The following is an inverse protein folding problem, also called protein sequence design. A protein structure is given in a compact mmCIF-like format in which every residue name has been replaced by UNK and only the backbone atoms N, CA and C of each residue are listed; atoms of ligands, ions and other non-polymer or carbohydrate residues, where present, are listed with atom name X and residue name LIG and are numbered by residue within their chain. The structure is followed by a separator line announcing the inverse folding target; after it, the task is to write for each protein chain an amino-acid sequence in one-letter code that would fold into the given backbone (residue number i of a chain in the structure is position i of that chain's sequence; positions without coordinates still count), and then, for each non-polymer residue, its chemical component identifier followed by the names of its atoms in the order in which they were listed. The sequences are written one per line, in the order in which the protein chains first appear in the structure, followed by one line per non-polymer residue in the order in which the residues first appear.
data_IF_100615440013
#
_entry.id   IF_100615440013
#
_cell.length_a   1.000
_cell.length_b   1.000
_cell.length_c   1.000
_cell.angle_alpha   90.00
_cell.angle_beta   90.00
_cell.angle_gamma   90.00
#
_symmetry.space_group_name_H-M   'P 1'
#
loop_
_entity.id
_entity.type
_entity.pdbx_description
1 polymer ?
#
# COMPACT_ATOMS: atom_id res chain seq x y z
N UNK A 1 -27.93 47.40 -45.75
CA UNK A 1 -27.54 45.72 -44.59
C UNK A 1 -26.74 45.12 -45.57
N UNK A 2 -25.20 45.95 -44.97
CA UNK A 2 -24.40 45.90 -45.54
C UNK A 2 -23.91 44.37 -45.21
N UNK A 3 -23.80 43.48 -45.89
CA UNK A 3 -23.34 41.89 -46.03
C UNK A 3 -22.11 41.42 -45.60
N UNK A 4 -21.94 41.87 -44.14
CA UNK A 4 -20.90 40.90 -43.55
C UNK A 4 -20.55 40.05 -44.06
N UNK A 5 -19.40 40.01 -44.66
CA UNK A 5 -18.56 38.17 -44.85
C UNK A 5 -18.62 37.66 -43.30
N UNK A 6 -18.49 36.01 -43.75
CA UNK A 6 -18.59 34.98 -42.32
C UNK A 6 -17.46 35.35 -41.18
N UNK A 7 -15.89 35.58 -42.16
CA UNK A 7 -15.17 36.18 -41.38
C UNK A 7 -15.47 37.54 -40.65
N UNK A 8 -15.86 38.64 -41.26
CA UNK A 8 -16.21 39.77 -40.32
C UNK A 8 -16.74 39.45 -38.98
N UNK A 9 -18.27 39.13 -39.44
CA UNK A 9 -19.23 38.28 -38.00
C UNK A 9 -18.16 37.53 -36.91
N UNK A 10 -17.46 36.71 -37.84
CA UNK A 10 -16.92 35.82 -36.47
C UNK A 10 -15.60 36.63 -35.81
N UNK A 11 -15.09 38.10 -36.15
CA UNK A 11 -14.33 38.24 -35.89
C UNK A 11 -15.29 39.42 -34.38
N UNK A 12 -16.42 40.17 -34.88
CA UNK A 12 -17.35 40.82 -33.93
C UNK A 12 -17.92 40.02 -32.82
N UNK A 13 -17.88 38.81 -33.18
CA UNK A 13 -18.47 37.64 -31.93
C UNK A 13 -17.00 37.24 -31.25
N UNK A 14 -17.92 36.89 -30.12
CA UNK A 14 -16.42 36.42 -28.77
C UNK A 14 -16.19 34.97 -29.38
N UNK A 15 -15.73 34.63 -30.40
CA UNK A 15 -15.78 32.85 -30.57
C UNK A 15 -14.11 32.71 -30.47
N UNK A 16 -13.98 31.37 -29.37
CA UNK A 16 -13.15 31.23 -29.02
C UNK A 16 -11.97 30.80 -30.03
N UNK A 17 -11.18 30.89 -30.15
CA UNK A 17 -10.21 30.45 -31.11
C UNK A 17 -9.95 28.46 -30.88
N UNK A 18 -9.98 28.28 -32.21
CA UNK A 18 -9.42 26.37 -32.62
C UNK A 18 -8.63 26.15 -31.34
N UNK A 19 -7.53 26.54 -31.66
CA UNK A 19 -7.01 26.36 -30.29
C UNK A 19 -7.30 26.74 -29.05
N UNK A 20 -8.18 27.25 -28.38
CA UNK A 20 -8.78 27.71 -27.14
C UNK A 20 -9.80 26.86 -26.82
N UNK A 21 -10.52 26.30 -27.73
CA UNK A 21 -11.84 25.27 -27.81
C UNK A 21 -10.74 24.25 -27.31
N UNK A 22 -9.55 23.71 -28.24
CA UNK A 22 -8.78 22.19 -28.13
C UNK A 22 -8.22 22.32 -26.56
N UNK A 23 -7.86 23.42 -26.11
CA UNK A 23 -7.15 23.63 -24.48
C UNK A 23 -8.03 23.15 -23.67
N UNK A 24 -8.95 23.55 -23.76
CA UNK A 24 -10.35 23.48 -22.92
C UNK A 24 -10.70 22.17 -22.52
N UNK A 25 -11.21 21.85 -23.61
CA UNK A 25 -11.67 20.31 -23.78
C UNK A 25 -10.46 19.31 -22.89
N UNK A 26 -9.31 19.86 -23.12
CA UNK A 26 -8.22 18.89 -22.80
C UNK A 26 -8.32 19.53 -20.94
N UNK A 27 -8.50 20.58 -20.41
CA UNK A 27 -8.42 21.11 -18.93
C UNK A 27 -9.55 20.55 -18.47
N UNK A 28 -10.39 20.70 -18.64
CA UNK A 28 -11.66 19.92 -18.60
C UNK A 28 -11.98 18.21 -18.02
N UNK A 29 -11.53 17.60 -19.15
CA UNK A 29 -11.08 16.14 -18.98
C UNK A 29 -10.30 15.99 -18.02
N UNK A 30 -8.61 16.85 -17.69
CA UNK A 30 -8.20 16.63 -17.08
C UNK A 30 -8.54 16.99 -15.49
N UNK A 31 -9.45 18.04 -15.51
CA UNK A 31 -10.65 18.59 -14.15
C UNK A 31 -11.03 17.02 -13.57
N UNK A 32 -11.52 16.64 -14.78
CA UNK A 32 -12.71 15.19 -14.40
C UNK A 32 -12.12 13.85 -13.75
N UNK A 33 -10.84 14.19 -14.24
CA UNK A 33 -9.58 12.65 -13.75
C UNK A 33 -9.14 13.24 -12.58
N UNK A 34 -9.34 14.08 -12.02
CA UNK A 34 -8.56 14.70 -10.33
C UNK A 34 -9.90 14.46 -9.96
N UNK A 35 -11.21 14.78 -9.88
CA UNK A 35 -12.30 14.60 -9.46
C UNK A 35 -12.64 13.10 -9.38
N UNK A 36 -12.30 11.89 -10.39
CA UNK A 36 -12.21 10.64 -10.39
C UNK A 36 -11.64 10.43 -8.89
N UNK A 37 -10.12 10.62 -8.94
CA UNK A 37 -8.92 10.08 -8.19
C UNK A 37 -9.06 11.01 -6.63
N UNK A 38 -10.28 11.81 -6.64
CA UNK A 38 -10.50 12.37 -5.19
C UNK A 38 -11.86 11.43 -4.68
N UNK A 39 -12.80 11.04 -5.42
CA UNK A 39 -13.70 9.89 -5.20
C UNK A 39 -13.48 8.81 -4.67
N UNK A 40 -12.31 8.17 -5.44
CA UNK A 40 -11.38 7.00 -5.70
C UNK A 40 -10.90 7.15 -3.63
N UNK A 41 -9.88 8.30 -3.45
CA UNK A 41 -9.70 8.08 -2.30
C UNK A 41 -10.99 8.04 -0.93
N UNK A 42 -12.05 8.89 -1.18
CA UNK A 42 -13.13 8.65 -0.41
C UNK A 42 -13.69 7.90 -0.25
N UNK A 43 -13.96 7.02 -1.56
CA UNK A 43 -14.52 5.41 -0.80
C UNK A 43 -13.86 4.64 -0.16
N UNK A 44 -12.41 4.80 -0.51
CA UNK A 44 -11.44 3.92 -0.07
C UNK A 44 -11.69 4.53 1.40
N UNK A 45 -11.33 5.52 1.73
CA UNK A 45 -11.12 5.95 3.25
C UNK A 45 -13.14 5.59 3.59
N UNK A 46 -13.70 5.32 3.02
CA UNK A 46 -15.19 5.15 3.85
C UNK A 46 -14.82 3.62 3.95
N UNK A 47 -14.64 2.93 3.51
CA UNK A 47 -14.50 1.25 3.33
C UNK A 47 -13.46 1.36 4.54
N UNK A 48 -12.23 2.02 4.63
CA UNK A 48 -11.79 1.51 5.84
C UNK A 48 -12.08 2.07 7.06
N UNK A 49 -12.82 2.87 7.37
CA UNK A 49 -13.58 3.82 8.00
C UNK A 49 -14.43 2.49 8.57
N UNK A 50 -15.35 1.64 8.26
CA UNK A 50 -16.18 0.51 7.95
C UNK A 50 -15.78 -0.15 9.53
N UNK A 51 -16.89 -0.50 10.62
CA UNK A 51 -16.23 -1.14 11.47
C UNK A 51 -16.41 -2.51 11.59
N UNK A 52 -15.97 -2.97 12.68
CA UNK A 52 -15.92 -4.49 12.42
C UNK A 52 -16.58 -5.11 13.46
N UNK A 53 -16.91 -5.98 12.77
CA UNK A 53 -18.88 -6.70 12.98
C UNK A 53 -18.38 -7.88 13.97
N UNK A 54 -18.66 -8.56 15.20
CA UNK A 54 -18.39 -9.85 15.95
C UNK A 54 -18.55 -10.98 14.93
N UNK A 55 -17.72 -11.52 14.70
CA UNK A 55 -18.71 -13.09 14.73
C UNK A 55 -19.15 -14.06 15.42
N UNK A 56 -20.25 -14.26 15.09
CA UNK A 56 -21.25 -15.37 15.67
C UNK A 56 -20.47 -16.38 16.86
N UNK A 57 -19.28 -16.83 15.71
CA UNK A 57 -18.26 -17.77 15.72
C UNK A 57 -16.90 -17.80 15.74
N UNK A 58 -15.87 -17.53 16.77
CA UNK A 58 -14.63 -17.04 16.84
C UNK A 58 -14.21 -18.19 16.39
N UNK A 59 -12.98 -18.01 15.13
CA UNK A 59 -12.33 -19.39 15.02
C UNK A 59 -11.43 -19.15 14.83
N UNK A 60 -10.08 -20.52 15.18
CA UNK A 60 -8.49 -19.94 15.34
C UNK A 60 -8.13 -20.02 14.17
N UNK A 61 -7.01 -19.02 13.53
CA UNK A 61 -6.46 -19.14 12.54
C UNK A 61 -4.91 -19.87 12.14
N UNK A 62 -4.32 -19.83 13.63
CA UNK A 62 -3.42 -20.51 13.90
C UNK A 62 -2.74 -19.92 15.29
N UNK A 63 -1.83 -19.67 15.32
CA UNK A 63 -0.92 -19.77 16.64
C UNK A 63 -0.19 -18.37 16.95
N UNK A 64 -0.55 -17.62 18.29
CA UNK A 64 0.73 -16.20 18.19
C UNK A 64 1.00 -17.49 19.64
N UNK A 65 2.70 -16.17 19.35
CA UNK A 65 3.35 -16.54 20.34
C UNK A 65 4.04 -14.96 20.87
N UNK A 66 4.46 -14.49 22.06
CA UNK A 66 4.67 -13.44 22.72
C UNK A 66 5.59 -13.85 23.84
N UNK A 67 6.13 -12.53 24.53
CA UNK A 67 7.08 -12.91 25.36
C UNK A 67 6.09 -12.83 26.69
N UNK A 68 6.25 -13.47 27.73
CA UNK A 68 5.85 -13.36 29.18
C UNK A 68 6.92 -13.20 30.42
N UNK A 69 6.73 -12.71 31.02
CA UNK A 69 7.59 -12.59 32.27
C UNK A 69 8.19 -14.07 32.34
N UNK A 70 9.25 -14.71 33.12
CA UNK A 70 9.49 -15.98 33.48
C UNK A 70 8.75 -15.80 35.02
N UNK A 71 8.19 -17.01 35.78
CA UNK A 71 7.84 -17.04 37.11
C UNK A 71 8.56 -16.86 37.83
N UNK A 72 9.52 -17.06 38.08
CA UNK A 72 10.74 -16.63 39.16
C UNK A 72 10.94 -15.01 39.57
N UNK A 73 10.94 -14.39 38.06
CA UNK A 73 10.91 -13.01 38.43
C UNK A 73 9.51 -12.37 38.97
N UNK A 74 8.24 -13.06 38.33
CA UNK A 74 6.98 -12.91 38.66
C UNK A 74 7.18 -12.56 40.26
N UNK A 75 7.36 -13.62 40.93
CA UNK A 75 7.70 -13.72 42.24
C UNK A 75 8.56 -12.71 43.04
N UNK A 76 9.16 -12.09 42.22
CA UNK A 76 9.93 -11.14 42.68
C UNK A 76 9.69 -9.84 42.83
N UNK A 77 10.50 -8.64 43.79
CA UNK A 77 9.93 -7.49 44.02
C UNK A 77 10.00 -6.81 42.51
N UNK A 78 10.70 -6.83 41.41
CA UNK A 78 11.04 -6.16 40.32
C UNK A 78 9.77 -6.19 38.97
N UNK A 79 8.72 -7.56 39.98
CA UNK A 79 8.10 -8.13 39.12
C UNK A 79 7.23 -6.95 37.89
N UNK A 80 6.58 -5.89 38.91
CA UNK A 80 5.89 -4.86 38.29
C UNK A 80 6.96 -3.95 37.31
N UNK A 81 7.81 -3.85 37.31
CA UNK A 81 8.97 -3.02 36.67
C UNK A 81 9.34 -4.04 35.55
N UNK A 82 9.49 -5.01 35.15
CA UNK A 82 9.50 -5.59 33.91
C UNK A 82 8.38 -5.83 33.47
N UNK A 83 7.38 -5.96 33.95
CA UNK A 83 5.60 -5.90 33.34
C UNK A 83 5.56 -4.86 32.63
N UNK A 84 5.98 -3.58 33.43
CA UNK A 84 5.63 -1.99 32.35
C UNK A 84 6.33 -2.53 31.69
N UNK A 85 7.86 -2.80 31.22
CA UNK A 85 9.08 -2.43 30.40
C UNK A 85 8.24 -3.62 29.42
N UNK A 86 7.83 -4.73 29.75
CA UNK A 86 7.81 -5.76 28.98
C UNK A 86 6.30 -4.93 27.72
N UNK A 87 5.45 -4.40 28.65
CA UNK A 87 4.10 -3.87 27.68
C UNK A 87 4.94 -3.12 26.58
N UNK A 88 5.73 -2.39 26.84
CA UNK A 88 6.25 -1.03 25.96
C UNK A 88 7.30 -2.07 24.66
N UNK A 89 7.71 -3.34 24.86
CA UNK A 89 8.11 -3.81 24.17
C UNK A 89 8.42 -5.10 23.68
N UNK A 90 7.03 -5.76 24.01
CA UNK A 90 6.59 -6.57 23.47
C UNK A 90 6.92 -7.19 22.02
N UNK A 91 7.12 -8.04 21.32
CA UNK A 91 6.38 -8.84 20.12
C UNK A 91 5.57 -9.54 19.96
N UNK A 92 5.08 -9.40 18.73
CA UNK A 92 3.83 -10.67 18.24
C UNK A 92 4.66 -11.16 16.92
N UNK A 93 4.26 -12.76 17.23
CA UNK A 93 4.86 -13.42 15.92
C UNK A 93 3.53 -14.66 15.71
N UNK A 94 2.68 -14.15 14.44
CA UNK A 94 1.67 -14.99 14.23
C UNK A 94 2.75 -16.11 12.70
N UNK A 95 1.77 -17.71 13.09
CA UNK A 95 2.33 -18.56 12.16
C UNK A 95 0.86 -19.91 12.26
N UNK A 96 0.37 -20.79 11.66
CA UNK A 96 0.06 -21.49 10.99
C UNK A 96 0.19 -22.06 12.01
N UNK A 97 0.94 -22.99 12.12
CA UNK A 97 1.72 -24.32 12.79
C UNK A 97 2.29 -23.52 14.22
N UNK A 98 1.66 -24.51 15.19
CA UNK A 98 2.22 -24.19 16.93
C UNK A 98 3.78 -24.27 17.18
N UNK A 99 4.71 -24.78 16.11
CA UNK A 99 5.77 -25.03 16.16
C UNK A 99 6.83 -23.67 16.27
N UNK A 100 6.36 -22.63 15.50
CA UNK A 100 7.01 -21.81 14.76
C UNK A 100 8.33 -21.98 14.21
N UNK A 101 8.52 -23.04 13.75
CA UNK A 101 9.93 -23.10 12.81
C UNK A 101 9.83 -22.78 11.61
N UNK A 102 10.21 -22.53 10.46
CA UNK A 102 11.13 -22.11 9.44
C UNK A 102 11.55 -23.05 8.78
N UNK A 103 11.34 -23.25 7.09
CA UNK A 103 11.79 -23.74 6.60
C UNK A 103 13.31 -23.41 6.02
N UNK A 104 14.27 -24.03 6.65
CA UNK A 104 15.97 -23.21 5.72
C UNK A 104 16.80 -24.44 5.38
N UNK A 105 16.95 -23.33 4.20
CA UNK A 105 17.99 -24.86 3.30
C UNK A 105 19.33 -24.89 3.83
N UNK A 106 19.93 -26.14 4.02
CA UNK A 106 21.13 -26.65 4.34
C UNK A 106 22.06 -27.67 3.44
N UNK A 107 23.03 -27.43 2.80
CA UNK A 107 23.74 -28.37 1.92
C UNK A 107 22.72 -29.03 1.13
N UNK A 108 21.80 -28.59 0.38
CA UNK A 108 20.85 -28.98 -0.84
C UNK A 108 19.50 -29.78 0.17
N UNK A 109 19.53 -30.15 1.67
CA UNK A 109 18.12 -30.45 2.14
C UNK A 109 17.10 -29.19 2.58
N UNK A 110 16.34 -29.09 3.02
CA UNK A 110 15.66 -28.15 3.84
C UNK A 110 15.42 -28.66 5.21
N UNK A 111 15.59 -28.37 6.49
CA UNK A 111 15.57 -28.34 7.78
C UNK A 111 14.67 -27.60 8.30
N UNK A 112 13.78 -27.83 9.00
CA UNK A 112 12.93 -26.93 9.96
C UNK A 112 13.91 -26.38 11.70
N UNK A 113 14.35 -24.99 10.87
CA UNK A 113 14.73 -24.45 12.21
C UNK A 113 13.76 -23.69 13.68
N UNK A 114 13.84 -23.16 14.43
CA UNK A 114 13.04 -22.30 14.92
C UNK A 114 12.73 -21.29 14.49
N UNK A 115 12.64 -20.03 14.44
CA UNK A 115 12.08 -18.97 14.02
C UNK A 115 12.72 -17.98 15.34
N UNK A 116 13.34 -17.18 15.02
CA UNK A 116 14.21 -16.49 16.21
C UNK A 116 13.62 -14.81 16.02
N UNK A 117 12.94 -15.11 17.49
CA UNK A 117 11.97 -13.92 18.13
C UNK A 117 12.95 -13.02 19.26
N UNK A 118 13.07 -11.44 18.81
CA UNK A 118 13.58 -10.89 20.08
C UNK A 118 12.41 -9.68 20.42
N UNK A 119 12.94 -9.47 21.45
CA UNK A 119 11.81 -8.35 21.97
C UNK A 119 12.47 -6.96 21.41
N UNK A 120 11.47 -6.25 21.16
CA UNK A 120 11.29 -4.99 20.44
C UNK A 120 12.88 -4.20 20.26
N UNK A 121 13.89 -4.35 19.59
CA UNK A 121 14.91 -3.30 19.12
C UNK A 121 14.87 -2.04 18.80
N UNK A 122 15.25 -1.62 19.30
CA UNK A 122 14.81 0.21 19.02
C UNK A 122 16.32 0.91 17.65
N UNK A 123 15.69 1.59 16.91
CA UNK A 123 16.65 2.05 16.53
C UNK A 123 17.04 3.43 16.57
N UNK A 124 17.99 4.13 16.95
CA UNK A 124 19.08 5.47 16.46
C UNK A 124 17.79 6.67 16.64
N UNK A 125 17.25 6.92 15.62
CA UNK A 125 15.90 7.55 14.99
C UNK A 125 15.12 7.52 16.17
N UNK A 126 14.73 6.28 16.86
CA UNK A 126 13.69 6.00 17.32
C UNK A 126 13.68 6.10 19.20
N UNK A 127 15.40 6.00 19.13
CA UNK A 127 15.98 5.86 20.82
C UNK A 127 16.26 7.83 20.62
N UNK A 128 16.40 8.59 20.16
CA UNK A 128 16.20 10.05 19.95
C UNK A 128 15.44 10.23 20.23
N UNK A 129 13.86 9.81 19.82
CA UNK A 129 12.77 10.35 19.62
C UNK A 129 12.13 10.85 21.08
N UNK A 130 11.50 11.89 21.14
CA UNK A 130 10.60 12.83 22.44
C UNK A 130 9.44 11.63 22.32
N UNK A 131 9.08 10.78 21.71
CA UNK A 131 7.79 10.21 21.19
C UNK A 131 7.87 8.44 22.28
N UNK A 132 9.60 8.09 22.62
CA UNK A 132 9.72 6.77 23.41
C UNK A 132 9.46 6.80 24.58
N UNK A 133 8.72 6.37 24.91
CA UNK A 133 7.73 6.32 26.66
C UNK A 133 8.19 5.20 27.63
N UNK A 134 9.91 5.75 27.28
CA UNK A 134 10.75 4.73 27.92
C UNK A 134 11.62 5.39 29.19
N UNK A 135 10.97 5.29 30.03
CA UNK A 135 11.96 5.69 31.56
C UNK A 135 13.43 5.88 31.99
N UNK A 136 13.95 6.32 31.82
CA UNK A 136 15.51 6.30 32.05
C UNK A 136 15.92 5.10 32.88
N UNK A 137 15.29 4.60 34.14
CA UNK A 137 15.51 3.26 34.81
C UNK A 137 15.49 2.31 34.11
N UNK A 138 14.76 2.39 32.90
CA UNK A 138 14.58 1.08 31.55
C UNK A 138 15.31 1.24 30.63
N UNK A 139 16.00 2.67 30.25
CA UNK A 139 16.76 2.90 29.31
C UNK A 139 17.77 2.06 30.00
N UNK A 140 18.50 1.81 31.26
CA UNK A 140 19.46 1.26 31.44
C UNK A 140 19.59 -0.27 30.64
N UNK A 141 18.88 -0.72 31.02
CA UNK A 141 18.59 -2.06 30.60
C UNK A 141 18.91 -2.53 29.47
N UNK A 142 19.34 -1.29 28.35
CA UNK A 142 19.25 -1.70 26.38
C UNK A 142 21.00 -1.34 26.44
N UNK A 143 21.42 -1.93 25.67
CA UNK A 143 22.87 -1.82 25.04
C UNK A 143 22.76 -1.29 23.39
N UNK A 144 24.16 -0.64 23.24
CA UNK A 144 24.25 -0.05 21.76
C UNK A 144 24.57 -1.26 20.79
N UNK A 145 24.49 -1.43 19.83
CA UNK A 145 25.01 -2.32 18.89
C UNK A 145 25.14 -2.20 17.56
N UNK A 146 25.95 -2.31 17.39
CA UNK A 146 26.08 -1.58 15.29
C UNK A 146 25.92 -2.94 14.97
N UNK A 147 25.01 -2.98 13.72
CA UNK A 147 24.63 -4.26 12.45
C UNK A 147 24.65 -3.64 11.39
N UNK A 148 25.79 -4.47 11.03
CA UNK A 148 25.53 -3.65 9.00
C UNK A 148 23.55 -4.02 8.42
N UNK A 149 23.21 -3.43 7.82
CA UNK A 149 22.38 -3.28 7.49
C UNK A 149 22.16 -3.09 5.60
N UNK A 150 22.21 -5.07 4.95
CA UNK A 150 21.97 -4.59 3.81
C UNK A 150 21.18 -4.05 2.65
N UNK A 151 20.33 -3.44 2.76
CA UNK A 151 19.22 -2.61 2.58
C UNK A 151 19.76 -1.38 1.82
N UNK A 152 20.37 -0.80 3.08
CA UNK A 152 20.96 0.20 3.55
C UNK A 152 22.30 0.66 3.18
N UNK A 153 23.24 -0.84 2.85
CA UNK A 153 24.47 -0.86 2.81
C UNK A 153 25.46 -0.57 3.31
N UNK A 154 24.80 0.08 4.43
CA UNK A 154 25.56 0.64 6.02
C UNK A 154 25.80 0.12 7.46
N UNK A 155 26.23 0.56 8.70
CA UNK A 155 26.14 -0.07 9.51
C UNK A 155 25.20 1.12 10.07
N UNK A 156 24.25 0.47 10.88
CA UNK A 156 23.14 1.03 11.72
C UNK A 156 23.50 0.51 13.53
N UNK A 157 23.00 1.44 14.03
CA UNK A 157 23.18 1.75 15.59
C UNK A 157 21.65 1.33 15.99
N UNK A 158 21.60 0.07 16.80
CA UNK A 158 20.47 -0.76 17.21
C UNK A 158 20.40 -0.80 19.26
N UNK A 159 19.26 0.02 19.87
CA UNK A 159 19.48 -0.71 21.12
C UNK A 159 18.86 -1.90 21.28
N UNK A 160 19.28 -2.81 22.26
CA UNK A 160 18.94 -4.06 22.37
C UNK A 160 18.89 -4.55 23.58
N UNK A 161 18.03 -5.23 24.40
CA UNK A 161 17.74 -5.35 25.63
C UNK A 161 18.64 -6.17 25.70
N UNK A 162 19.22 -6.43 27.02
CA UNK A 162 20.30 -6.48 28.03
C UNK A 162 20.15 -8.11 28.13
N UNK A 163 18.68 -8.27 29.05
CA UNK A 163 18.68 -9.66 29.94
C UNK A 163 17.10 -9.86 29.51
N UNK A 164 17.55 -10.71 27.82
CA UNK A 164 16.56 -11.34 27.71
C UNK A 164 16.04 -12.83 27.76
N UNK A 165 16.78 -13.32 29.03
CA UNK A 165 16.54 -14.59 29.57
C UNK A 165 15.46 -14.27 30.74
N UNK A 166 15.22 -13.13 30.54
CA UNK A 166 14.04 -12.72 31.85
C UNK A 166 12.91 -13.19 31.53
N UNK A 167 12.60 -13.14 30.23
CA UNK A 167 11.34 -13.39 29.04
C UNK A 167 11.46 -14.98 28.17
N UNK A 168 10.33 -15.21 28.60
CA UNK A 168 9.76 -16.51 28.10
C UNK A 168 8.81 -16.88 26.96
N UNK A 169 9.11 -16.99 26.26
CA UNK A 169 7.69 -17.59 24.93
C UNK A 169 6.43 -18.28 25.39
N UNK A 170 5.36 -17.65 25.32
CA UNK A 170 3.74 -17.67 25.71
C UNK A 170 3.21 -18.04 24.71
N UNK A 171 2.66 -19.40 24.07
CA UNK A 171 2.45 -19.64 23.04
C UNK A 171 0.66 -20.02 23.11
N UNK A 172 -0.25 -19.34 22.89
CA UNK A 172 -1.78 -19.03 22.54
C UNK A 172 -2.12 -18.96 21.22
N UNK A 173 -3.55 -20.00 20.90
CA UNK A 173 -4.48 -19.95 19.88
C UNK A 173 -4.31 -18.64 19.13
N UNK A 174 -4.46 -18.30 17.73
CA UNK A 174 -5.06 -17.12 17.48
C UNK A 174 -5.96 -17.01 16.96
N UNK A 175 -7.16 -16.45 17.72
CA UNK A 175 -8.83 -16.71 17.19
C UNK A 175 -9.06 -15.25 16.66
N UNK A 176 -9.53 -15.42 15.75
CA UNK A 176 -10.16 -14.47 14.47
C UNK A 176 -11.82 -14.05 15.71
N UNK A 177 -12.24 -12.99 16.08
CA UNK A 177 -13.16 -12.69 16.54
C UNK A 177 -14.02 -11.85 16.12
N UNK A 178 -13.24 -10.82 15.27
CA UNK A 178 -14.46 -9.96 14.53
C UNK A 178 -13.84 -9.78 12.50
N UNK A 179 -14.51 -9.66 11.76
CA UNK A 179 -14.09 -9.34 10.84
C UNK A 179 -14.92 -8.25 10.23
N UNK A 180 -14.43 -7.28 9.24
CA UNK A 180 -14.64 -6.42 8.81
C UNK A 180 -16.44 -6.04 8.12
N UNK A 181 -16.98 -5.37 8.31
CA UNK A 181 -17.95 -4.67 7.64
C UNK A 181 -18.07 -4.65 6.09
N UNK A 182 -19.10 -5.27 5.65
CA UNK A 182 -18.44 -5.09 3.65
C UNK A 182 -20.39 -4.40 3.66
N UNK A 183 -20.06 -3.43 3.22
CA UNK A 183 -21.15 -2.49 2.73
C UNK A 183 -21.61 -2.59 0.68
N UNK A 184 -22.32 -3.17 0.42
CA UNK A 184 -22.65 -3.90 -0.68
C UNK A 184 -23.13 -2.68 -1.88
N UNK A 185 -23.63 -1.36 -1.32
CA UNK A 185 -23.43 -0.45 -1.72
C UNK A 185 -22.37 0.66 -2.32
N UNK A 186 -21.50 0.44 -1.52
CA UNK A 186 -20.05 1.24 -1.39
C UNK A 186 -19.23 0.08 -2.08
N UNK A 187 -19.00 -0.91 -2.09
CA UNK A 187 -18.37 -1.70 -2.81
C UNK A 187 -18.48 -1.75 -4.79
N UNK A 188 -20.06 -1.80 -4.52
CA UNK A 188 -20.66 -1.14 -5.94
C UNK A 188 -20.33 0.04 -6.75
N UNK A 189 -20.21 0.67 -6.09
CA UNK A 189 -19.71 2.39 -6.23
C UNK A 189 -18.33 2.01 -6.54
N UNK A 190 -16.97 1.61 -5.66
CA UNK A 190 -15.47 1.35 -5.71
C UNK A 190 -15.57 0.34 -7.15
N UNK A 191 -16.15 -0.53 -7.76
CA UNK A 191 -16.39 -1.48 -8.71
C UNK A 191 -16.44 -1.18 -9.85
N UNK A 192 -17.71 -0.12 -9.96
CA UNK A 192 -17.99 0.93 -11.27
C UNK A 192 -16.99 1.96 -11.41
N UNK A 193 -16.11 2.42 -10.54
CA UNK A 193 -15.16 3.34 -11.12
C UNK A 193 -14.21 2.79 -11.05
N UNK A 194 -13.71 1.52 -10.51
CA UNK A 194 -12.53 0.83 -10.92
C UNK A 194 -12.91 0.24 -12.46
N UNK A 195 -13.73 0.00 -12.46
CA UNK A 195 -14.53 -0.60 -14.31
C UNK A 195 -14.03 0.62 -15.04
N UNK A 196 -14.61 1.43 -14.92
CA UNK A 196 -14.25 2.96 -15.82
C UNK A 196 -12.53 3.23 -15.99
N UNK A 197 -12.16 3.04 -14.88
CA UNK A 197 -10.62 3.45 -15.30
C UNK A 197 -9.94 2.82 -15.33
N UNK A 198 -9.99 1.28 -15.31
CA UNK A 198 -9.02 0.13 -16.00
C UNK A 198 -9.53 0.10 -17.91
N UNK A 199 -10.99 0.27 -18.50
CA UNK A 199 -11.37 -0.04 -19.28
C UNK A 199 -10.79 0.99 -20.27
N UNK A 200 -10.82 1.93 -20.19
CA UNK A 200 -10.44 3.43 -20.42
C UNK A 200 -8.63 3.65 -20.08
N UNK A 201 -8.08 2.61 -19.64
CA UNK A 201 -6.87 3.06 -18.89
C UNK A 201 -6.36 4.58 -18.80
N UNK A 202 -7.04 4.64 -17.48
CA UNK A 202 -7.13 6.06 -17.24
C UNK A 202 -5.82 6.25 -16.17
N UNK A 203 -5.11 4.83 -15.73
CA UNK A 203 -4.46 5.02 -14.23
C UNK A 203 -3.35 5.71 -14.10
N UNK A 204 -2.81 5.87 -15.79
CA UNK A 204 -1.52 6.77 -15.91
C UNK A 204 -1.91 7.89 -16.34
N UNK A 205 -2.88 8.45 -16.46
CA UNK A 205 -3.14 10.27 -16.96
C UNK A 205 -3.14 10.92 -15.63
N UNK A 206 -4.20 9.79 -14.64
CA UNK A 206 -4.35 9.81 -13.50
C UNK A 206 -3.30 10.24 -12.53
N UNK A 207 -2.48 9.43 -12.43
CA UNK A 207 -1.02 9.48 -11.75
C UNK A 207 0.09 10.54 -12.10
N UNK A 208 0.20 10.97 -13.55
CA UNK A 208 0.68 11.96 -14.22
C UNK A 208 0.37 12.75 -13.38
N UNK A 209 -0.80 13.84 -13.83
CA UNK A 209 -1.93 14.56 -13.08
C UNK A 209 -1.61 15.15 -11.62
N UNK A 210 -1.48 14.02 -11.04
CA UNK A 210 -1.47 13.84 -9.18
C UNK A 210 -0.40 13.95 -8.43
N UNK A 211 0.33 13.06 -8.80
CA UNK A 211 1.93 12.51 -8.69
C UNK A 211 3.28 12.99 -9.47
N UNK A 212 3.04 13.61 -9.96
CA UNK A 212 3.76 14.04 -11.38
C UNK A 212 4.61 13.79 -11.73
N UNK A 213 4.29 11.99 -11.55
CA UNK A 213 4.90 11.05 -11.93
C UNK A 213 4.35 9.37 -12.41
N UNK A 214 4.60 8.88 -13.32
CA UNK A 214 3.70 7.88 -13.35
C UNK A 214 4.66 6.65 -13.97
N UNK A 215 4.93 5.94 -13.47
CA UNK A 215 5.83 4.75 -13.79
C UNK A 215 4.71 3.77 -14.97
N UNK A 216 4.94 3.72 -16.25
CA UNK A 216 4.27 2.49 -17.11
C UNK A 216 4.32 1.57 -16.71
N UNK A 217 4.28 0.57 -15.75
CA UNK A 217 3.76 -0.80 -15.69
C UNK A 217 3.80 -1.42 -16.84
N UNK A 218 4.85 -2.65 -17.16
CA UNK A 218 4.86 -3.34 -18.49
C UNK A 218 3.47 -4.18 -18.94
N UNK A 219 2.89 -4.96 -17.76
CA UNK A 219 2.11 -5.38 -17.69
C UNK A 219 0.65 -4.88 -18.32
N UNK A 220 0.43 -3.59 -18.39
CA UNK A 220 -0.26 -3.37 -19.19
C UNK A 220 -0.17 -3.06 -20.21
N UNK A 221 0.39 -3.06 -20.83
CA UNK A 221 1.05 -2.77 -22.42
C UNK A 221 0.44 -3.33 -23.33
N UNK A 222 -0.74 -3.84 -23.53
CA UNK A 222 -1.65 -3.32 -24.34
C UNK A 222 -2.30 -2.14 -24.88
N UNK A 223 -2.09 -2.07 -25.70
CA UNK A 223 -2.51 -0.61 -26.57
C UNK A 223 -3.96 -0.29 -26.03
N UNK A 224 -4.62 0.29 -25.72
CA UNK A 224 -6.05 0.48 -25.54
C UNK A 224 -6.60 -0.26 -26.86
N UNK A 225 -7.45 -0.97 -26.66
CA UNK A 225 -7.92 -1.72 -28.05
C UNK A 225 -8.69 -0.55 -28.76
N UNK A 226 -9.28 0.34 -28.10
CA UNK A 226 -10.33 1.92 -28.83
C UNK A 226 -9.59 2.42 -29.40
N UNK A 227 -7.88 2.88 -28.85
CA UNK A 227 -7.08 3.98 -29.30
C UNK A 227 -5.83 3.12 -30.34
N UNK A 228 -5.87 1.75 -30.64
CA UNK A 228 -5.50 1.81 -31.88
C UNK A 228 -6.10 2.02 -33.17
N UNK A 229 -5.55 2.92 -33.71
CA UNK A 229 -6.08 3.32 -34.75
C UNK A 229 -5.75 2.18 -36.57
N UNK A 230 -6.75 1.81 -36.56
CA UNK A 230 -6.73 0.62 -37.78
C UNK A 230 -5.99 0.77 -38.82
N UNK A 231 -5.35 2.29 -38.93
CA UNK A 231 -3.85 2.71 -39.61
C UNK A 231 -3.22 2.38 -39.58
N UNK A 232 -2.74 2.25 -38.09
CA UNK A 232 -1.49 2.27 -37.40
C UNK A 232 -0.53 1.11 -37.86
N UNK A 233 0.70 1.21 -38.53
CA UNK A 233 1.82 0.51 -38.94
C UNK A 233 1.53 0.80 -40.50
N UNK A 234 0.60 0.46 -40.96
CA UNK A 234 0.20 0.41 -42.76
C UNK A 234 0.38 1.43 -43.11
N UNK A 235 1.56 1.28 -44.39
CA UNK A 235 2.32 1.55 -45.53
C UNK A 235 0.54 2.62 -46.59
N UNK A 236 0.96 3.79 -46.44
CA UNK A 236 0.40 4.77 -47.31
C UNK A 236 -0.23 4.14 -49.00
N UNK A 237 1.01 3.32 -49.49
CA UNK A 237 0.20 1.74 -50.73
C UNK A 237 -0.41 1.55 -50.25
N UNK A 238 -0.45 0.28 -48.76
CA UNK A 238 -1.67 -0.59 -48.08
C UNK A 238 -2.93 0.35 -47.85
N UNK A 239 -3.23 1.31 -47.82
CA UNK A 239 -3.99 2.00 -47.62
C UNK A 239 -4.62 2.29 -48.19
N UNK A 240 -3.99 2.51 -49.87
CA UNK A 240 -3.98 3.28 -51.01
C UNK A 240 -5.42 2.08 -51.81
N UNK A 241 -4.07 0.60 -51.81
CA UNK A 241 -5.21 -0.66 -52.18
C UNK A 241 -6.26 -0.80 -51.75
N UNK A 242 -6.38 -0.91 -50.21
CA UNK A 242 -7.85 -0.86 -49.36
C UNK A 242 -8.62 -0.09 -50.43
N UNK A 243 -8.50 1.29 -49.89
CA UNK A 243 -9.78 2.29 -50.50
C UNK A 243 -9.86 1.79 -52.28
N UNK A 244 -9.38 1.17 -52.81
CA UNK A 244 -9.32 0.69 -54.25
C UNK A 244 -10.28 -0.16 -54.74
N UNK A 245 -9.71 -0.95 -53.21
CA UNK A 245 -10.23 -2.79 -53.36
C UNK A 245 -11.81 -2.12 -52.80
N UNK A 246 -12.30 -1.55 -52.06
CA UNK A 246 -13.93 -1.04 -51.46
C UNK A 246 -14.32 -0.49 -52.35
N UNK A 247 -14.18 0.05 -53.13
CA UNK A 247 -14.84 1.17 -54.43
C UNK A 247 -15.35 0.39 -55.64
N UNK A 248 -14.25 -1.70 -55.45
CA UNK A 248 -15.40 -2.06 -56.86
C UNK A 248 -16.52 -3.06 -56.18
#
# INVERSE_FOLDING_TARGET
MENYTAEEYALCSRFKNKRTKKRLVKEDFEKQLIQLRKLEVELWKKRQNLPLVPLAMPYQKGWERSFVLREDIVRSNDASFYSTLLEKINTWQHSSEKSFKKKKKRKRKHVYVEKLQTVKEFSESEWRSPKLALTEKEKKHFYKRERWCPNCKRYKIHYVFNEPWRYVFRIKPYLITHTKMVDEDLESEIQVLDNYITNLNLRYKINKLVDGFSYRWSYYQKENPREISPIKNKSLHVLYQQYIDEMI
#
